data_IF_484128077190
#
_entry.id   IF_484128077190
#
_cell.length_a   1.000
_cell.length_b   1.000
_cell.length_c   1.000
_cell.angle_alpha   90.00
_cell.angle_beta   90.00
_cell.angle_gamma   90.00
#
_symmetry.space_group_name_H-M   'P 1'
#
loop_
_entity.id
_entity.type
_entity.pdbx_description
1 polymer ?
#
# COMPACT_ATOMS: atom_id res chain seq x y z
N UNK A 1 -2.64 7.27 4.40
CA UNK A 1 -1.37 7.00 4.59
C UNK A 1 -0.63 6.38 3.97
N UNK A 2 0.81 6.21 3.72
CA UNK A 2 1.62 6.13 2.98
C UNK A 2 2.59 4.75 3.52
N UNK A 3 1.98 3.91 3.97
CA UNK A 3 2.33 2.77 4.72
C UNK A 3 1.80 1.36 4.21
N UNK A 4 3.35 0.70 4.04
CA UNK A 4 3.09 -0.89 3.36
C UNK A 4 3.49 -2.13 4.45
N UNK A 5 2.74 -3.03 4.52
CA UNK A 5 3.52 -3.83 5.71
C UNK A 5 3.24 -5.02 4.83
N UNK A 6 4.71 -5.56 5.14
CA UNK A 6 5.09 -6.67 4.26
C UNK A 6 5.85 -7.69 4.98
N UNK A 7 5.86 -9.11 4.85
CA UNK A 7 6.33 -10.09 5.11
C UNK A 7 7.86 -10.01 5.03
N UNK A 8 8.58 -10.58 5.89
CA UNK A 8 10.21 -10.05 5.79
C UNK A 8 11.18 -11.47 5.19
N UNK A 9 11.82 -10.89 4.20
CA UNK A 9 12.22 -11.96 3.15
C UNK A 9 11.15 -12.05 1.94
N UNK A 10 9.93 -11.69 2.26
CA UNK A 10 9.29 -12.20 0.95
C UNK A 10 8.73 -11.15 0.68
N UNK A 11 7.90 -10.61 -0.88
CA UNK A 11 7.15 -9.87 -0.98
C UNK A 11 5.92 -9.63 -0.83
N UNK A 12 5.33 -10.69 0.45
CA UNK A 12 4.07 -10.85 1.03
C UNK A 12 3.37 -9.36 1.60
N UNK A 13 2.59 -9.06 0.69
CA UNK A 13 1.60 -7.70 1.57
C UNK A 13 0.60 -8.69 2.18
N UNK A 14 1.09 -7.92 3.62
CA UNK A 14 0.11 -8.03 5.00
C UNK A 14 -0.79 -6.86 5.38
N UNK A 15 -0.52 -5.83 4.73
CA UNK A 15 -1.47 -4.83 4.89
C UNK A 15 -0.86 -3.56 4.42
N UNK A 16 -1.67 -2.16 3.80
CA UNK A 16 -1.63 -1.09 3.59
C UNK A 16 -2.28 0.06 3.88
N UNK A 17 -1.94 0.89 3.73
CA UNK A 17 -2.39 2.19 4.42
C UNK A 17 -2.38 2.07 5.73
N UNK A 18 -3.96 2.38 6.39
CA UNK A 18 -4.27 2.16 7.77
C UNK A 18 -3.37 1.07 8.24
N UNK A 19 -3.87 0.18 7.87
CA UNK A 19 -3.83 -1.89 8.34
C UNK A 19 -2.12 -1.71 8.67
N UNK A 20 -1.51 -1.46 8.05
CA UNK A 20 -0.25 -1.25 8.05
C UNK A 20 0.57 -0.28 8.86
N UNK A 21 0.09 1.01 9.25
CA UNK A 21 -0.17 2.00 9.99
C UNK A 21 0.26 1.84 11.50
N UNK A 22 -0.61 1.10 11.75
CA UNK A 22 -1.14 0.19 13.15
C UNK A 22 0.72 -0.58 13.50
N UNK A 23 0.86 -1.08 12.57
CA UNK A 23 1.99 -2.11 12.73
C UNK A 23 3.41 -1.63 12.71
N UNK A 24 3.23 -0.23 12.65
CA UNK A 24 4.52 0.70 12.74
C UNK A 24 4.85 0.76 14.56
N UNK A 25 6.22 0.34 14.45
CA UNK A 25 6.60 0.06 16.30
C UNK A 25 6.22 -0.83 17.22
N UNK A 26 5.00 -1.82 16.38
CA UNK A 26 4.35 -2.97 16.81
C UNK A 26 4.31 -4.16 15.90
N UNK A 27 5.69 -3.96 14.95
CA UNK A 27 5.72 -5.44 14.24
C UNK A 27 5.56 -6.75 14.84
N UNK A 28 4.51 -7.74 14.25
CA UNK A 28 4.90 -9.12 14.89
C UNK A 28 5.89 -10.13 14.13
N UNK A 29 6.54 -10.46 14.60
CA UNK A 29 8.15 -10.90 14.20
C UNK A 29 7.55 -11.89 13.01
N UNK A 30 8.55 -11.63 11.72
CA UNK A 30 9.12 -11.55 10.14
C UNK A 30 8.22 -10.72 9.85
N UNK A 31 7.70 -9.76 10.46
CA UNK A 31 6.73 -8.44 9.61
C UNK A 31 7.54 -7.04 9.60
N UNK A 32 7.59 -6.38 8.73
CA UNK A 32 8.20 -5.01 8.26
C UNK A 32 6.99 -3.92 7.95
N UNK A 33 7.05 -3.19 8.50
CA UNK A 33 6.31 -1.79 8.32
C UNK A 33 6.99 -0.91 7.56
N UNK A 34 6.74 -0.58 6.08
CA UNK A 34 7.88 0.33 5.51
C UNK A 34 6.91 1.61 5.08
N UNK A 35 7.75 2.84 4.78
CA UNK A 35 7.29 3.84 4.32
C UNK A 35 7.90 4.49 3.08
N UNK A 36 7.20 3.64 1.62
CA UNK A 36 8.31 3.47 0.21
C UNK A 36 8.20 5.03 -0.27
N UNK A 37 7.91 6.37 0.71
CA UNK A 37 8.42 7.58 0.07
C UNK A 37 8.81 8.07 1.35
N UNK A 38 9.99 8.95 0.89
CA UNK A 38 10.62 9.74 2.06
C UNK A 38 10.67 11.35 1.41
N UNK A 39 10.32 11.97 1.89
CA UNK A 39 10.75 13.71 1.42
C UNK A 39 9.94 13.78 0.66
N UNK A 40 9.04 13.69 0.43
CA UNK A 40 8.49 13.50 -0.86
C UNK A 40 8.66 12.69 -2.04
N UNK A 41 9.84 12.10 -1.74
CA UNK A 41 10.78 11.42 -3.29
C UNK A 41 9.92 9.76 -2.95
N UNK A 42 10.00 8.79 -4.05
CA UNK A 42 10.00 7.54 -4.03
C UNK A 42 11.16 7.06 -3.32
N UNK A 43 11.42 6.17 -2.18
CA UNK A 43 12.43 5.29 -1.88
C UNK A 43 12.32 3.98 -2.32
N UNK A 44 11.68 3.53 -2.94
CA UNK A 44 10.81 2.28 -3.32
C UNK A 44 10.00 2.25 -3.95
N UNK A 45 10.64 2.21 -5.51
CA UNK A 45 9.63 1.88 -6.46
C UNK A 45 8.56 0.45 -6.91
N UNK A 46 9.05 -0.57 -6.08
CA UNK A 46 8.37 -1.46 -6.14
C UNK A 46 7.39 -1.78 -5.14
N UNK A 47 7.50 -1.21 -3.74
CA UNK A 47 6.47 -0.94 -2.68
C UNK A 47 5.25 -0.09 -3.14
N UNK A 48 5.99 1.20 -3.93
CA UNK A 48 5.25 2.35 -4.14
C UNK A 48 4.35 2.27 -5.20
N UNK A 49 4.28 0.81 -6.27
CA UNK A 49 3.49 0.54 -7.56
C UNK A 49 2.57 0.06 -6.67
N UNK A 50 2.31 -1.10 -5.78
CA UNK A 50 1.81 -2.10 -5.17
C UNK A 50 0.84 -1.10 -4.34
N UNK A 51 1.19 -0.43 -3.19
CA UNK A 51 0.53 0.95 -3.11
C UNK A 51 -0.15 1.55 -3.55
N UNK A 52 0.08 1.96 -4.43
CA UNK A 52 -0.58 3.44 -5.84
C UNK A 52 -1.59 2.20 -5.97
N UNK A 53 -1.34 1.05 -6.81
CA UNK A 53 -2.37 0.24 -7.57
C UNK A 53 -3.25 -0.49 -6.63
N UNK A 54 -3.27 -0.40 -5.16
CA UNK A 54 -4.28 -0.95 -3.86
C UNK A 54 -5.04 0.22 -3.96
N UNK A 55 -4.71 1.62 -3.96
CA UNK A 55 -5.26 2.83 -3.74
C UNK A 55 -6.44 2.85 -4.83
N UNK A 56 -5.68 3.21 -6.03
CA UNK A 56 -6.29 3.26 -7.62
C UNK A 56 -7.33 2.83 -7.63
N UNK A 57 -7.20 1.29 -7.44
CA UNK A 57 -8.28 0.08 -7.26
C UNK A 57 -9.49 0.58 -6.01
N UNK A 58 -9.37 1.08 -5.51
CA UNK A 58 -10.41 1.68 -4.30
C UNK A 58 -10.95 2.79 -4.64
N UNK A 59 -10.68 4.14 -5.17
CA UNK A 59 -11.39 4.55 -5.72
C UNK A 59 -12.10 4.50 -7.42
N UNK A 60 -11.21 3.62 -7.93
CA UNK A 60 -11.53 3.42 -9.43
C UNK A 60 -12.89 2.26 -9.51
N UNK A 61 -12.67 1.46 -8.43
CA UNK A 61 -13.88 0.05 -8.40
C UNK A 61 -15.42 0.66 -8.37
N UNK A 62 -15.46 1.80 -7.82
CA UNK A 62 -16.57 2.42 -7.25
C UNK A 62 -17.30 3.70 -8.40
N UNK A 63 -16.27 3.89 -9.33
CA UNK A 63 -16.73 4.61 -10.69
C UNK A 63 -17.47 3.53 -11.81
N UNK A 64 -17.06 2.47 -12.13
CA UNK A 64 -17.86 1.43 -12.65
C UNK A 64 -19.40 1.85 -13.65
N UNK A 65 -20.38 1.80 -12.16
CA UNK A 65 -21.61 2.19 -13.00
C UNK A 65 -21.72 3.24 -13.76
N UNK A 66 -20.61 4.16 -14.56
CA UNK A 66 -20.92 5.03 -15.10
C UNK A 66 -20.67 6.27 -16.26
N UNK A 67 -19.88 5.12 -17.00
CA UNK A 67 -20.26 5.34 -18.66
C UNK A 67 -20.98 4.36 -19.28
N UNK A 68 -22.49 4.66 -19.61
CA UNK A 68 -23.02 4.03 -20.68
C UNK A 68 -22.78 4.85 -21.90
N UNK A 69 -21.67 5.04 -22.96
CA UNK A 69 -21.96 5.89 -24.20
C UNK A 69 -23.32 5.51 -24.95
N UNK A 70 -24.14 6.32 -25.38
CA UNK A 70 -25.02 6.25 -26.48
C UNK A 70 -24.44 5.83 -27.04
#
# INVERSE_FOLDING_TARGET
PSVVAIERGSSKIKGIGLEAKRMLGRTPEGIMAVRPLKDGVIADVDITEIMLRHFLRQVTSKRIFRIKPL
#
